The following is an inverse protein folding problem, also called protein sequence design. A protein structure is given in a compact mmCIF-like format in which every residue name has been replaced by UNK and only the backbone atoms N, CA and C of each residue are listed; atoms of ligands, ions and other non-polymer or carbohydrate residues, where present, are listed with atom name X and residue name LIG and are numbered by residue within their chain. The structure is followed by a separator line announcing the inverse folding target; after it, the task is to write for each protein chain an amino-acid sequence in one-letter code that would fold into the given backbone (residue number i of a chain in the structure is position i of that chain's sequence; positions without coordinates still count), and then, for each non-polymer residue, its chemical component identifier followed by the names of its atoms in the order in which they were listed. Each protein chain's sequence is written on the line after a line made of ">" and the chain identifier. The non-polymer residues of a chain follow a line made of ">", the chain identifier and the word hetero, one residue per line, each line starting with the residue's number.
data_IF_445504284395
#
_entry.id   IF_445504284395
#
_cell.length_a   1.000
_cell.length_b   1.000
_cell.length_c   1.000
_cell.angle_alpha   90.00
_cell.angle_beta   90.00
_cell.angle_gamma   90.00
#
_symmetry.space_group_name_H-M   'P 1'
#
loop_
_entity.id
_entity.type
_entity.pdbx_description
1 polymer ?
#
# COMPACT_ATOMS: atom_id res chain seq x y z
N UNK A 1 24.55 -6.33 3.42
CA UNK A 1 25.58 -5.41 2.86
C UNK A 1 26.12 -4.22 4.30
N UNK A 2 27.18 -4.06 4.53
CA UNK A 2 26.85 -3.01 5.52
C UNK A 2 26.87 -2.03 4.70
N UNK A 3 26.38 -0.88 4.98
CA UNK A 3 26.10 0.31 4.38
C UNK A 3 27.08 0.96 4.71
N UNK A 4 27.85 1.83 3.51
CA UNK A 4 28.61 2.71 3.41
C UNK A 4 27.85 3.64 4.35
N UNK A 5 28.91 5.00 4.55
CA UNK A 5 28.50 6.28 4.67
C UNK A 5 28.79 6.95 3.30
N UNK A 6 29.74 6.89 2.33
CA UNK A 6 29.91 7.13 1.01
C UNK A 6 28.64 7.09 0.08
N UNK A 7 27.67 5.93 0.43
CA UNK A 7 26.54 5.47 -0.45
C UNK A 7 25.32 6.32 -0.47
N UNK A 8 25.34 7.00 1.96
CA UNK A 8 24.34 7.47 2.24
C UNK A 8 24.42 9.04 1.92
N UNK A 9 25.76 9.12 1.10
CA UNK A 9 25.89 11.13 1.01
C UNK A 9 25.58 11.09 -0.84
N UNK A 10 25.88 10.38 -1.17
CA UNK A 10 25.23 9.93 -2.98
C UNK A 10 23.92 10.08 -2.94
N UNK A 11 23.39 9.66 -1.72
CA UNK A 11 21.40 9.43 -2.07
C UNK A 11 20.79 10.78 -1.41
N UNK A 12 21.59 11.80 -0.74
CA UNK A 12 21.00 13.27 -0.49
C UNK A 12 22.21 14.17 -0.56
N UNK A 13 21.49 15.44 -0.67
CA UNK A 13 22.37 16.74 -0.33
C UNK A 13 23.04 17.15 0.61
N UNK A 14 24.28 17.95 0.93
CA UNK A 14 25.05 17.79 1.85
C UNK A 14 24.36 18.58 3.21
N UNK A 15 23.64 19.92 3.10
CA UNK A 15 22.52 19.82 4.16
C UNK A 15 21.60 18.95 4.55
N UNK A 16 21.15 17.93 3.69
CA UNK A 16 20.29 17.02 4.20
C UNK A 16 21.22 16.30 5.43
N UNK A 17 22.30 15.41 4.28
CA UNK A 17 23.16 14.83 5.24
C UNK A 17 23.51 15.19 6.57
N UNK A 18 24.45 16.69 6.64
CA UNK A 18 24.78 16.99 7.89
C UNK A 18 23.76 17.25 8.68
N UNK A 19 22.17 17.31 8.20
CA UNK A 19 20.85 17.05 8.94
C UNK A 19 20.45 15.79 9.66
N UNK A 20 20.95 14.80 9.01
CA UNK A 20 21.03 13.74 9.77
C UNK A 20 21.71 12.74 10.10
N UNK A 21 23.40 13.62 10.31
CA UNK A 21 24.24 13.64 11.57
C UNK A 21 23.80 13.84 12.55
N UNK A 22 23.49 14.98 12.67
CA UNK A 22 23.00 15.86 13.65
C UNK A 22 21.73 15.42 14.54
N UNK A 23 20.75 14.53 13.62
CA UNK A 23 19.83 13.44 14.27
C UNK A 23 19.87 12.89 14.87
N UNK A 24 21.41 11.78 14.45
CA UNK A 24 22.13 10.67 14.55
C UNK A 24 22.79 10.99 16.06
N UNK A 25 23.19 11.92 16.48
CA UNK A 25 24.50 12.63 17.23
C UNK A 25 23.38 12.94 18.61
N UNK A 26 22.08 13.47 18.38
CA UNK A 26 20.81 13.57 18.90
C UNK A 26 20.29 12.77 19.89
N UNK A 27 20.75 11.23 19.12
CA UNK A 27 19.99 10.08 20.32
C UNK A 27 18.53 10.50 19.60
N UNK A 28 18.00 10.89 18.23
CA UNK A 28 16.62 10.89 17.63
C UNK A 28 16.27 9.42 17.42
N UNK A 29 17.07 8.49 17.21
CA UNK A 29 16.32 7.38 16.96
C UNK A 29 16.26 6.40 18.38
N UNK A 30 14.84 5.75 18.05
CA UNK A 30 14.47 4.69 18.72
C UNK A 30 14.07 3.70 18.19
N UNK A 31 13.87 2.41 19.13
CA UNK A 31 12.96 0.97 18.34
C UNK A 31 14.02 0.71 16.93
N UNK A 32 15.41 0.70 16.98
CA UNK A 32 15.77 0.61 15.60
C UNK A 32 16.29 -0.98 15.99
N UNK A 33 15.29 -1.90 14.92
CA UNK A 33 15.41 -3.52 15.01
C UNK A 33 16.09 -3.81 13.33
N UNK A 34 16.04 -5.21 13.36
CA UNK A 34 16.94 -5.85 12.23
C UNK A 34 15.25 -7.01 12.38
N UNK A 35 15.22 -7.54 10.86
CA UNK A 35 14.29 -8.85 10.62
C UNK A 35 14.98 -9.53 9.71
N UNK A 36 16.34 -9.67 9.20
CA UNK A 36 16.69 -10.18 7.78
C UNK A 36 17.50 -9.32 7.51
N UNK A 37 16.91 -8.70 6.30
CA UNK A 37 17.29 -7.65 5.34
C UNK A 37 16.42 -6.38 5.59
N UNK A 38 15.58 -6.41 6.30
CA UNK A 38 14.47 -5.09 6.43
C UNK A 38 15.49 -4.34 8.27
N UNK A 39 15.47 -3.33 8.39
CA UNK A 39 15.76 -2.30 9.31
C UNK A 39 14.49 -1.71 9.47
N UNK A 40 14.21 -1.85 10.78
CA UNK A 40 13.21 -0.76 10.89
C UNK A 40 13.28 0.49 12.43
N UNK A 41 12.99 1.69 12.17
CA UNK A 41 13.42 2.51 13.31
C UNK A 41 12.56 3.56 13.75
N UNK A 42 12.28 4.10 15.15
CA UNK A 42 11.00 5.35 14.74
C UNK A 42 12.45 6.42 15.23
N UNK A 43 11.61 7.92 14.79
CA UNK A 43 12.92 8.70 14.76
C UNK A 43 12.25 10.13 15.01
N UNK A 44 12.61 10.52 16.36
CA UNK A 44 11.87 11.80 16.70
C UNK A 44 12.35 13.26 15.90
N UNK A 45 11.03 13.43 14.99
CA UNK A 45 10.98 14.69 14.45
C UNK A 45 10.24 15.78 15.42
N UNK A 46 9.24 16.83 14.25
CA UNK A 46 8.18 17.49 14.76
C UNK A 46 6.83 16.35 15.53
N UNK A 47 7.47 14.98 14.89
CA UNK A 47 6.39 13.84 15.57
C UNK A 47 7.21 12.79 15.37
N UNK A 48 6.81 11.83 15.88
CA UNK A 48 7.77 10.12 15.41
C UNK A 48 7.48 10.04 14.36
N UNK A 49 8.26 9.66 13.40
CA UNK A 49 8.51 8.98 12.04
C UNK A 49 8.89 8.01 11.97
N UNK A 50 8.18 6.41 11.30
CA UNK A 50 8.60 5.43 10.97
C UNK A 50 9.54 5.35 9.36
N UNK A 51 10.70 5.14 9.91
CA UNK A 51 11.14 4.70 8.59
C UNK A 51 11.80 2.92 8.68
N UNK A 52 11.58 2.72 7.21
CA UNK A 52 12.31 1.17 6.67
C UNK A 52 13.03 1.16 5.94
N UNK A 53 13.96 0.24 5.92
CA UNK A 53 15.31 0.00 5.03
C UNK A 53 15.39 -1.08 4.50
N UNK A 54 15.21 -1.55 3.56
CA UNK A 54 15.55 -2.63 2.64
C UNK A 54 17.00 -3.19 2.41
N UNK A 55 17.36 -3.54 2.50
CA UNK A 55 18.59 -3.92 2.38
C UNK A 55 18.95 -5.22 1.01
N UNK A 56 17.60 -5.35 0.91
CA UNK A 56 18.17 -6.61 -0.09
C UNK A 56 18.39 -6.42 -0.90
N UNK A 57 18.38 -4.93 -2.01
CA UNK A 57 18.99 -4.59 -3.48
C UNK A 57 20.23 -4.51 -3.46
N UNK A 58 21.25 -4.24 -3.96
CA UNK A 58 22.80 -3.94 -4.43
C UNK A 58 22.48 -2.07 -4.03
N UNK A 59 21.52 -1.17 -3.95
CA UNK A 59 21.70 0.14 -3.22
C UNK A 59 20.09 0.06 -2.55
N UNK A 60 20.29 0.14 -1.57
CA UNK A 60 19.05 0.15 -0.50
C UNK A 60 18.13 1.09 -1.15
N UNK A 61 16.85 0.60 -0.33
CA UNK A 61 15.90 1.46 -0.94
C UNK A 61 15.29 1.68 0.76
N UNK A 62 14.41 2.80 0.91
CA UNK A 62 14.23 3.48 2.12
C UNK A 62 12.72 4.64 1.89
N UNK A 63 12.39 4.25 2.99
CA UNK A 63 10.77 4.88 3.24
C UNK A 63 10.99 5.47 4.91
N UNK A 64 10.23 6.67 4.63
CA UNK A 64 10.25 7.66 5.69
C UNK A 64 8.97 8.52 5.71
N UNK A 65 7.81 8.08 6.92
CA UNK A 65 6.42 8.58 6.98
C UNK A 65 6.70 10.24 7.02
N UNK A 66 8.03 10.75 6.94
CA UNK A 66 7.79 12.14 7.33
C UNK A 66 7.56 13.11 5.75
N UNK A 67 6.99 14.10 6.00
CA UNK A 67 6.26 14.81 4.57
C UNK A 67 7.59 15.69 3.88
N UNK A 68 8.69 14.86 4.00
CA UNK A 68 9.92 15.37 2.85
C UNK A 68 9.56 15.49 1.44
N UNK A 69 9.58 16.17 0.77
CA UNK A 69 9.50 16.45 -0.70
C UNK A 69 11.01 16.77 -1.47
N UNK A 70 11.63 16.52 -1.21
CA UNK A 70 12.98 17.33 -1.87
C UNK A 70 13.25 16.21 -2.29
N UNK A 71 14.91 16.65 -2.55
CA UNK A 71 15.66 15.43 -3.46
C UNK A 71 16.67 14.74 -3.01
N UNK A 72 16.11 12.95 -3.19
CA UNK A 72 16.64 12.23 -2.38
C UNK A 72 15.98 11.69 -1.14
N UNK A 73 17.12 11.07 -0.16
CA UNK A 73 16.13 10.70 0.85
C UNK A 73 16.29 11.38 2.27
N UNK A 74 15.36 11.36 3.47
CA UNK A 74 15.63 12.35 3.98
C UNK A 74 16.45 12.12 5.10
N UNK A 75 16.69 13.77 5.73
CA UNK A 75 17.95 13.22 7.40
C UNK A 75 17.00 12.21 8.09
N UNK A 76 16.28 11.61 8.54
CA UNK A 76 15.66 10.46 9.17
C UNK A 76 16.27 9.52 8.83
N UNK A 77 15.97 8.83 7.19
CA UNK A 77 16.47 8.02 6.76
C UNK A 77 18.29 8.19 6.77
N UNK A 78 18.49 9.15 6.43
CA UNK A 78 20.19 9.43 6.65
C UNK A 78 20.60 9.05 8.01
N UNK A 79 20.22 9.59 8.93
CA UNK A 79 20.27 9.12 10.67
C UNK A 79 20.50 7.78 10.91
N UNK A 80 19.74 7.37 10.49
CA UNK A 80 19.11 5.47 10.62
C UNK A 80 20.11 4.98 9.84
N UNK A 81 20.63 5.34 8.58
CA UNK A 81 21.42 4.41 7.65
C UNK A 81 22.91 4.74 8.36
N UNK A 82 23.48 5.83 8.81
CA UNK A 82 24.60 6.16 9.63
C UNK A 82 24.54 5.06 10.90
N UNK A 83 23.47 5.06 11.44
CA UNK A 83 23.43 4.32 12.98
C UNK A 83 23.85 3.02 12.45
N UNK A 84 22.80 2.30 11.36
CA UNK A 84 22.93 0.61 11.21
C UNK A 84 24.44 0.93 10.43
N UNK A 85 25.22 1.73 9.95
CA UNK A 85 26.35 1.41 9.60
C UNK A 85 27.70 1.35 10.33
N UNK A 86 27.50 2.14 11.37
CA UNK A 86 28.72 1.96 12.88
C UNK A 86 28.08 0.93 13.77
N UNK A 87 26.71 1.02 14.21
CA UNK A 87 26.31 -0.33 15.02
C UNK A 87 24.97 -1.19 14.29
N UNK A 88 25.53 -1.58 13.86
CA UNK A 88 24.48 -3.10 13.21
C UNK A 88 23.47 -3.52 14.09
N UNK A 89 22.17 -3.26 13.86
CA UNK A 89 21.18 -3.62 15.00
C UNK A 89 21.37 -5.65 15.10
N UNK A 90 20.97 -5.81 15.96
CA UNK A 90 21.02 -7.71 16.03
C UNK A 90 20.01 -8.08 15.21
N UNK A 91 20.43 -9.44 13.82
CA UNK A 91 19.14 -9.94 13.61
C UNK A 91 18.85 -11.00 14.09
N UNK A 92 17.35 -10.66 14.36
CA UNK A 92 16.70 -11.67 15.17
C UNK A 92 16.09 -13.11 14.20
N UNK A 93 16.17 -12.75 12.84
CA UNK A 93 15.47 -13.32 11.93
C UNK A 93 15.69 -15.03 12.22
N UNK A 94 17.34 -14.85 11.97
CA UNK A 94 17.65 -16.56 12.92
C UNK A 94 16.75 -17.49 13.79
N UNK A 95 16.91 -16.35 14.82
CA UNK A 95 16.54 -16.65 15.95
C UNK A 95 14.64 -16.97 15.74
N UNK A 96 14.08 -16.30 15.45
CA UNK A 96 12.69 -16.43 15.20
C UNK A 96 12.36 -17.48 13.73
N UNK A 97 13.60 -17.78 12.91
CA UNK A 97 13.29 -19.07 12.55
C UNK A 97 13.68 -20.24 12.62
N UNK A 98 14.32 -20.62 13.41
CA UNK A 98 14.33 -21.32 14.86
C UNK A 98 12.99 -21.64 15.60
N UNK A 99 12.62 -20.66 16.00
CA UNK A 99 11.32 -21.32 17.01
C UNK A 99 10.01 -21.34 16.11
N UNK A 100 10.24 -21.21 14.69
CA UNK A 100 9.15 -21.55 13.29
C UNK A 100 9.54 -22.99 13.76
N UNK A 101 10.40 -23.10 13.29
CA UNK A 101 10.79 -24.65 12.69
C UNK A 101 10.51 -25.57 14.12
N UNK A 102 10.91 -25.57 15.25
CA UNK A 102 10.53 -26.30 16.17
C UNK A 102 9.20 -26.17 16.72
N UNK A 103 8.32 -25.43 16.62
CA UNK A 103 7.10 -25.08 17.12
C UNK A 103 6.24 -26.29 16.24
N UNK A 104 5.26 -26.79 17.05
CA UNK A 104 4.13 -27.45 16.65
C UNK A 104 3.24 -26.48 16.07
N UNK A 105 3.33 -27.25 14.75
CA UNK A 105 2.50 -26.86 13.38
C UNK A 105 0.78 -26.50 14.01
N UNK A 106 0.06 -27.19 14.64
CA UNK A 106 -1.26 -26.88 15.09
C UNK A 106 -1.15 -25.67 16.40
N UNK A 107 0.27 -25.36 17.17
CA UNK A 107 0.64 -24.30 18.01
C UNK A 107 0.50 -22.95 17.10
N UNK A 108 1.27 -23.29 16.04
CA UNK A 108 1.51 -21.99 15.01
C UNK A 108 -0.04 -21.91 14.29
N UNK A 109 -0.53 -22.98 14.11
CA UNK A 109 -2.08 -22.64 13.34
C UNK A 109 -2.59 -21.77 14.35
N UNK A 110 -2.67 -21.87 15.69
CA UNK A 110 -3.23 -21.35 17.09
C UNK A 110 -3.13 -19.55 16.67
N UNK A 111 -1.84 -19.90 16.98
CA UNK A 111 -0.81 -18.35 16.94
C UNK A 111 -1.46 -17.64 15.73
N UNK A 112 -1.22 -18.03 14.77
CA UNK A 112 -1.58 -16.96 13.50
C UNK A 112 -3.26 -16.85 13.16
N UNK A 113 -4.23 -17.69 13.56
CA UNK A 113 -5.38 -17.41 14.10
C UNK A 113 -5.52 -16.31 14.88
N UNK A 114 -4.94 -16.29 16.03
CA UNK A 114 -5.11 -15.45 17.42
C UNK A 114 -4.72 -13.62 16.39
N UNK A 115 -3.49 -14.04 16.09
CA UNK A 115 -3.22 -12.58 14.98
C UNK A 115 -3.82 -11.84 13.98
N UNK A 116 -4.17 -12.92 13.10
CA UNK A 116 -5.39 -12.84 12.25
C UNK A 116 -6.36 -12.24 13.05
N UNK A 117 -7.06 -12.32 13.71
CA UNK A 117 -8.16 -11.90 14.77
C UNK A 117 -7.76 -10.28 14.72
N UNK A 118 -6.68 -10.36 15.49
CA UNK A 118 -6.21 -8.68 16.03
C UNK A 118 -6.59 -7.81 14.75
N UNK A 119 -5.69 -8.20 13.60
CA UNK A 119 -4.92 -7.72 13.24
C UNK A 119 -5.56 -7.81 11.46
N UNK A 120 -6.66 -6.47 11.20
CA UNK A 120 -7.46 -7.00 10.02
C UNK A 120 -6.08 -6.85 8.30
N UNK A 121 -5.23 -6.21 8.81
CA UNK A 121 -4.29 -5.64 7.22
C UNK A 121 -3.60 -7.41 7.13
N UNK A 122 -2.94 -7.55 8.28
CA UNK A 122 -2.32 -9.37 8.67
C UNK A 122 -3.23 -10.11 8.14
N UNK A 123 -4.46 -9.84 8.27
CA UNK A 123 -5.71 -11.06 7.88
C UNK A 123 -6.02 -10.42 6.16
N UNK A 124 -5.89 -9.31 5.43
CA UNK A 124 -5.73 -9.66 4.16
C UNK A 124 -4.99 -9.09 3.24
N UNK A 125 -2.82 -9.37 3.96
CA UNK A 125 -2.28 -9.97 3.40
C UNK A 125 -1.97 -11.43 3.44
N UNK A 126 -2.11 -11.93 4.26
CA UNK A 126 -2.45 -13.67 4.53
C UNK A 126 -3.42 -14.17 3.52
N UNK A 127 -4.76 -13.78 2.98
CA UNK A 127 -5.72 -13.91 2.03
C UNK A 127 -5.15 -13.70 0.65
N UNK A 128 -4.11 -12.67 0.95
CA UNK A 128 -3.36 -12.51 -0.71
C UNK A 128 -2.63 -13.79 -0.97
N UNK A 129 -1.98 -13.88 -0.06
CA UNK A 129 -0.84 -14.80 0.24
C UNK A 129 -1.22 -16.30 -0.45
N UNK A 130 -2.22 -16.60 0.27
CA UNK A 130 -2.92 -18.09 0.57
C UNK A 130 -4.16 -18.15 0.12
N UNK A 131 -4.90 -17.64 -0.56
CA UNK A 131 -6.44 -17.90 -1.13
C UNK A 131 -5.89 -17.60 -2.65
N UNK A 132 -6.63 -18.70 -3.00
CA UNK A 132 -6.14 -19.01 -4.53
C UNK A 132 -7.94 -18.29 -5.06
N UNK A 133 -8.64 -18.36 -4.71
CA UNK A 133 -10.20 -17.94 -4.72
C UNK A 133 -10.29 -16.30 -4.14
N UNK A 134 -9.70 -15.39 -4.94
CA UNK A 134 -9.58 -14.21 -4.53
C UNK A 134 -11.27 -13.62 -3.82
N UNK A 135 -11.31 -12.89 -3.46
CA UNK A 135 -12.48 -11.71 -3.17
C UNK A 135 -13.19 -11.28 -4.05
N UNK A 136 -14.21 -11.21 -4.40
CA UNK A 136 -15.69 -11.01 -5.28
C UNK A 136 -15.27 -9.71 -5.43
N UNK A 137 -15.27 -9.02 -6.44
CA UNK A 137 -15.85 -7.26 -6.73
C UNK A 137 -17.16 -7.01 -5.41
N UNK A 138 -18.32 -7.70 -5.18
CA UNK A 138 -18.94 -7.02 -4.14
C UNK A 138 -18.14 -7.13 -2.85
N UNK A 139 -17.80 -7.58 -2.70
CA UNK A 139 -17.06 -8.00 -0.95
C UNK A 139 -16.28 -6.71 -0.80
N UNK A 140 -15.59 -6.63 -1.82
CA UNK A 140 -14.54 -4.90 -1.97
C UNK A 140 -15.44 -4.02 -1.58
N UNK A 141 -16.50 -4.11 -2.54
CA UNK A 141 -17.10 -2.81 -2.59
C UNK A 141 -17.88 -2.59 -1.38
N UNK A 142 -18.51 -3.41 -0.42
CA UNK A 142 -18.97 -3.96 0.96
C UNK A 142 -18.11 -2.91 1.78
N UNK A 143 -16.87 -3.16 1.36
CA UNK A 143 -15.82 -2.41 2.34
C UNK A 143 -15.60 -1.22 2.33
N UNK A 144 -15.78 -0.93 0.61
CA UNK A 144 -15.73 0.68 0.67
C UNK A 144 -17.12 1.48 1.03
N UNK A 145 -18.14 0.83 1.11
CA UNK A 145 -19.48 1.13 1.16
C UNK A 145 -19.36 1.71 3.27
N UNK A 146 -18.43 0.32 3.76
CA UNK A 146 -18.23 0.53 4.82
C UNK A 146 -17.37 1.72 5.42
N UNK A 147 -16.66 2.01 4.67
CA UNK A 147 -15.68 3.09 5.31
C UNK A 147 -16.68 4.37 5.14
N UNK A 148 -17.51 4.44 3.91
CA UNK A 148 -18.33 5.42 3.87
C UNK A 148 -19.87 5.72 4.88
N UNK A 149 -20.37 4.59 5.22
CA UNK A 149 -21.07 4.57 6.53
C UNK A 149 -20.55 4.92 7.75
N UNK A 150 -19.07 4.60 7.85
CA UNK A 150 -17.91 4.99 9.70
C UNK A 150 -17.93 6.55 9.34
N UNK A 151 -18.15 7.24 8.31
CA UNK A 151 -18.06 8.44 7.89
C UNK A 151 -18.72 9.18 7.80
N UNK A 152 -20.40 8.45 8.06
CA UNK A 152 -21.76 9.39 7.65
C UNK A 152 -22.52 8.72 9.45
N UNK A 153 -21.59 8.31 10.03
CA UNK A 153 -22.69 8.04 11.68
C UNK A 153 -23.17 9.46 12.21
N UNK A 154 -21.98 10.62 12.13
CA UNK A 154 -22.82 11.90 12.81
C UNK A 154 -23.41 12.70 11.72
N UNK A 155 -23.30 13.09 10.30
CA UNK A 155 -23.19 13.81 9.82
C UNK A 155 -24.06 12.82 8.36
N UNK A 156 -25.00 13.00 7.46
CA UNK A 156 -25.32 11.46 6.26
C UNK A 156 -24.48 12.18 5.68
N UNK A 157 -23.53 12.75 5.13
CA UNK A 157 -22.39 12.99 4.09
C UNK A 157 -21.04 13.15 4.51
N UNK A 158 -20.29 12.56 4.14
CA UNK A 158 -18.63 12.47 4.31
C UNK A 158 -18.00 14.16 3.66
N UNK A 159 -17.44 15.02 4.69
CA UNK A 159 -16.91 15.96 4.54
C UNK A 159 -15.26 16.31 4.45
N UNK A 160 -14.44 15.04 4.53
CA UNK A 160 -13.23 14.62 4.74
C UNK A 160 -12.82 13.26 3.84
N UNK A 161 -11.49 13.19 3.75
CA UNK A 161 -10.80 12.52 2.47
C UNK A 161 -10.95 11.42 3.70
N UNK A 162 -12.05 10.27 2.94
CA UNK A 162 -11.55 8.91 3.32
C UNK A 162 -10.20 8.29 2.91
N UNK A 163 -9.62 7.53 3.52
CA UNK A 163 -8.35 6.66 3.04
C UNK A 163 -8.88 5.70 2.34
N UNK A 164 -8.06 5.26 1.19
CA UNK A 164 -8.32 4.06 0.56
C UNK A 164 -7.23 3.42 0.37
N UNK A 165 -5.84 3.68 0.88
CA UNK A 165 -4.79 3.29 0.59
C UNK A 165 -4.69 1.91 0.73
N UNK A 166 -5.05 1.43 1.90
CA UNK A 166 -4.93 0.21 1.98
C UNK A 166 -5.52 -0.80 1.33
N UNK A 167 -6.91 -1.05 -0.14
CA UNK A 167 -7.38 -1.05 -0.98
C UNK A 167 -5.87 -1.06 -2.55
N UNK A 168 -5.37 0.02 -2.46
CA UNK A 168 -4.68 0.20 -3.22
C UNK A 168 -3.10 -1.14 -3.11
N UNK A 169 -2.33 -1.06 -1.99
CA UNK A 169 -1.90 -1.73 -1.16
C UNK A 169 -1.81 -3.20 -1.55
N UNK A 170 -3.12 -3.20 -1.28
CA UNK A 170 -3.69 -5.03 -1.66
C UNK A 170 -3.47 -5.24 -3.02
N UNK A 171 -4.15 -4.22 -4.14
CA UNK A 171 -4.22 -4.30 -5.49
C UNK A 171 -2.57 -4.74 -5.74
N UNK A 172 -1.59 -3.86 -4.96
CA UNK A 172 0.39 -3.64 -5.40
C UNK A 172 0.80 -5.22 -5.35
N UNK A 173 -0.18 -5.88 -3.82
CA UNK A 173 0.59 -6.75 -3.36
C UNK A 173 -0.02 -8.01 -4.47
N UNK A 174 -1.11 -8.21 -5.22
CA UNK A 174 -1.62 -8.91 -5.98
C UNK A 174 -0.79 -9.15 -7.47
N UNK A 175 -0.42 -7.29 -7.80
CA UNK A 175 0.23 -7.45 -9.03
C UNK A 175 2.01 -7.48 -8.85
N UNK A 176 2.19 -7.37 -7.93
CA UNK A 176 3.69 -7.93 -7.62
C UNK A 176 4.10 -9.54 -7.76
N UNK A 177 3.17 -10.18 -7.80
CA UNK A 177 2.91 -11.89 -8.10
C UNK A 177 1.98 -12.23 -9.48
N UNK A 178 1.93 -11.27 -10.28
CA UNK A 178 1.27 -11.17 -11.59
C UNK A 178 0.19 -11.96 -11.19
N UNK A 179 -0.73 -11.72 -10.08
CA UNK A 179 -2.01 -11.65 -10.32
C UNK A 179 -3.05 -10.57 -10.41
N UNK A 180 -2.89 -10.60 -11.50
CA UNK A 180 -3.78 -8.90 -12.53
C UNK A 180 -5.50 -9.08 -12.13
N UNK A 181 -5.71 -10.18 -12.27
CA UNK A 181 -7.16 -10.44 -12.74
C UNK A 181 -7.47 -10.20 -10.74
N UNK A 182 -7.07 -10.55 -9.72
CA UNK A 182 -7.26 -9.83 -8.12
C UNK A 182 -7.16 -8.86 -8.09
N UNK A 183 -5.88 -8.06 -8.91
CA UNK A 183 -5.95 -6.74 -8.43
C UNK A 183 -6.67 -5.60 -8.81
N UNK A 184 -7.36 -6.77 -10.33
CA UNK A 184 -8.82 -6.11 -11.17
C UNK A 184 -9.66 -5.63 -10.22
N UNK A 185 -9.75 -6.92 -9.76
CA UNK A 185 -11.20 -7.09 -8.49
C UNK A 185 -11.28 -5.33 -7.89
N UNK A 186 -9.99 -5.07 -7.16
CA UNK A 186 -9.97 -4.49 -5.93
C UNK A 186 -10.33 -3.34 -6.29
N UNK A 187 -9.35 -2.65 -7.71
CA UNK A 187 -9.34 -1.48 -8.20
C UNK A 187 -10.47 -1.38 -8.86
N UNK A 188 -11.52 -2.01 -9.60
CA UNK A 188 -12.96 -1.78 -10.18
C UNK A 188 -13.90 -1.78 -8.80
N UNK A 189 -13.75 -2.82 -7.24
CA UNK A 189 -14.91 -1.95 -6.39
C UNK A 189 -14.62 -1.11 -5.91
N UNK A 190 -12.94 -0.16 -6.04
CA UNK A 190 -12.77 0.95 -5.27
C UNK A 190 -13.69 2.01 -6.16
N UNK A 191 -13.01 1.96 -7.47
CA UNK A 191 -13.53 2.62 -8.91
C UNK A 191 -15.16 2.96 -8.63
N UNK A 192 -15.56 1.56 -8.83
CA UNK A 192 -17.28 1.33 -8.23
C UNK A 192 -17.88 2.07 -7.37
N UNK A 193 -17.34 1.96 -6.35
CA UNK A 193 -18.05 2.47 -4.88
C UNK A 193 -17.86 3.81 -4.31
N UNK A 194 -16.79 4.51 -5.04
CA UNK A 194 -16.53 6.27 -5.12
C UNK A 194 -17.47 6.46 -5.77
N UNK A 195 -18.09 6.17 -7.11
CA UNK A 195 -19.37 6.45 -7.93
C UNK A 195 -20.39 6.14 -7.32
N UNK A 196 -20.61 4.98 -6.68
CA UNK A 196 -21.81 4.92 -6.07
C UNK A 196 -22.56 5.81 -4.98
N UNK A 197 -21.13 5.91 -4.22
CA UNK A 197 -21.39 7.32 -2.92
C UNK A 197 -21.12 8.14 -2.99
N UNK A 198 -21.24 8.96 -4.22
CA UNK A 198 -21.18 9.93 -4.81
C UNK A 198 -22.13 11.22 -3.82
N UNK A 199 -23.15 10.71 -4.00
CA UNK A 199 -24.44 11.39 -3.61
C UNK A 199 -24.12 11.78 -2.00
N UNK A 200 -23.13 11.33 -1.21
CA UNK A 200 -22.68 10.96 0.17
C UNK A 200 -21.73 11.99 0.32
N UNK A 201 -20.72 12.60 -1.14
CA UNK A 201 -19.68 13.23 -0.94
C UNK A 201 -19.86 14.81 -0.89
N UNK A 202 -19.67 15.36 0.14
CA UNK A 202 -20.26 16.95 0.34
C UNK A 202 -19.10 17.95 0.28
N UNK A 203 -17.55 17.18 0.65
CA UNK A 203 -16.20 17.87 0.16
C UNK A 203 -15.42 17.13 0.14
N UNK A 204 -14.12 17.44 0.04
CA UNK A 204 -12.75 16.68 -0.50
C UNK A 204 -12.83 16.32 -2.28
N UNK A 205 -13.57 16.84 -2.62
CA UNK A 205 -14.14 16.68 -4.16
C UNK A 205 -12.53 15.85 -4.94
N UNK A 206 -12.34 17.02 -4.78
CA UNK A 206 -10.70 16.11 -5.80
C UNK A 206 -9.72 15.02 -5.09
N UNK A 207 -9.92 14.88 -3.69
CA UNK A 207 -9.69 13.24 -3.48
C UNK A 207 -10.26 12.32 -4.10
N UNK A 208 -11.75 12.16 -4.08
CA UNK A 208 -12.43 11.15 -4.79
C UNK A 208 -12.09 11.31 -6.03
N UNK A 209 -12.46 12.31 -6.87
CA UNK A 209 -11.89 12.11 -8.64
C UNK A 209 -10.44 11.95 -8.68
N UNK A 210 -9.34 12.03 -7.90
CA UNK A 210 -8.14 11.23 -8.43
C UNK A 210 -8.20 9.67 -7.71
N UNK A 211 -8.79 9.77 -6.43
CA UNK A 211 -8.74 8.34 -6.20
C UNK A 211 -9.50 7.44 -7.10
N UNK A 212 -10.54 7.61 -7.53
CA UNK A 212 -11.44 7.09 -8.52
C UNK A 212 -10.52 6.48 -9.99
N UNK A 213 -10.27 8.03 -10.28
CA UNK A 213 -9.23 7.86 -11.39
C UNK A 213 -8.02 6.88 -11.14
N UNK A 214 -7.56 6.74 -10.36
CA UNK A 214 -6.26 6.06 -10.03
C UNK A 214 -6.90 4.70 -9.70
N UNK A 215 -8.14 4.36 -9.31
CA UNK A 215 -8.73 2.87 -9.08
C UNK A 215 -9.06 2.42 -10.77
N UNK A 216 -9.08 3.23 -11.62
CA UNK A 216 -10.22 3.12 -12.94
C UNK A 216 -9.36 2.64 -14.11
N UNK A 217 -7.99 3.74 -13.93
CA UNK A 217 -6.44 3.16 -14.51
C UNK A 217 -5.62 2.23 -14.23
N UNK A 218 -5.49 1.80 -12.37
CA UNK A 218 -5.04 0.37 -11.86
C UNK A 218 -6.05 -0.38 -12.53
N UNK A 219 -7.34 -0.56 -12.78
CA UNK A 219 -8.56 -1.37 -13.52
C UNK A 219 -7.74 -1.84 -14.71
N UNK A 220 -7.90 -0.93 -15.37
CA UNK A 220 -7.29 -1.30 -17.14
C UNK A 220 -6.10 -1.49 -17.42
N UNK A 221 -4.82 -1.30 -16.55
CA UNK A 221 -3.82 -1.58 -16.69
C UNK A 221 -3.92 -3.39 -16.10
N UNK A 222 -4.78 -3.69 -15.43
CA UNK A 222 -4.91 -5.09 -14.92
C UNK A 222 -5.27 -5.78 -15.77
N UNK A 223 -6.54 -5.33 -16.17
CA UNK A 223 -7.14 -6.19 -17.49
C UNK A 223 -6.43 -6.37 -18.70
N UNK A 224 -5.41 -5.56 -19.30
CA UNK A 224 -4.63 -5.58 -20.06
C UNK A 224 -3.13 -6.46 -19.96
N UNK A 225 -2.82 -6.70 -18.65
CA UNK A 225 -1.39 -7.42 -17.96
C UNK A 225 -2.50 -8.87 -17.74
N UNK A 226 -3.14 -8.99 -17.58
CA UNK A 226 -4.05 -10.61 -17.50
C UNK A 226 -4.15 -11.45 -18.25
N UNK A 227 -4.02 -12.41 -18.14
CA UNK A 227 -3.92 -13.52 -19.33
C UNK A 227 -5.26 -13.98 -19.18
N UNK A 228 -6.39 -13.43 -19.68
CA UNK A 228 -7.65 -13.46 -19.97
C UNK A 228 -7.63 -13.90 -21.03
N UNK A 229 -8.93 -14.90 -21.16
CA UNK A 229 -9.95 -15.22 -22.62
C UNK A 229 -10.51 -14.75 -22.84
N UNK A 230 -11.13 -14.70 -24.03
CA UNK A 230 -12.01 -14.11 -24.59
C UNK A 230 -13.05 -13.22 -24.11
N UNK A 231 -13.55 -14.43 -23.49
CA UNK A 231 -15.00 -14.07 -22.84
C UNK A 231 -14.97 -13.46 -21.46
N UNK A 232 -14.00 -13.80 -20.89
CA UNK A 232 -13.87 -13.02 -19.51
C UNK A 232 -13.22 -11.37 -19.83
N UNK A 233 -12.01 -11.11 -20.80
CA UNK A 233 -12.06 -9.78 -21.81
C UNK A 233 -13.81 -9.25 -22.35
N UNK A 234 -14.21 -9.82 -22.21
CA UNK A 234 -15.48 -9.12 -22.91
C UNK A 234 -16.64 -8.84 -21.22
N UNK A 235 -16.43 -9.32 -20.45
CA UNK A 235 -16.76 -9.54 -19.41
C UNK A 235 -16.66 -8.38 -18.67
N UNK A 236 -14.94 -7.96 -18.43
CA UNK A 236 -14.60 -7.15 -17.85
C UNK A 236 -14.90 -5.62 -18.55
N UNK A 237 -15.02 -5.84 -20.21
CA UNK A 237 -15.47 -4.51 -20.64
C UNK A 237 -17.25 -3.80 -20.56
N UNK A 238 -17.87 -5.51 -20.63
CA UNK A 238 -18.88 -4.57 -20.49
C UNK A 238 -19.43 -4.35 -19.26
N UNK A 239 -18.60 -4.78 -18.00
CA UNK A 239 -19.16 -4.11 -16.81
C UNK A 239 -18.52 -2.77 -16.85
N UNK A 240 -17.68 -2.01 -17.30
CA UNK A 240 -17.37 -0.50 -17.54
C UNK A 240 -18.40 -0.01 -18.36
N UNK A 241 -18.97 -0.92 -19.17
CA UNK A 241 -19.98 -0.42 -20.13
C UNK A 241 -21.41 0.30 -19.49
N UNK A 242 -21.46 -1.14 -18.55
CA UNK A 242 -23.01 -0.95 -18.08
C UNK A 242 -22.58 0.41 -16.85
N UNK A 243 -21.52 0.48 -16.08
CA UNK A 243 -21.31 1.40 -15.47
C UNK A 243 -21.23 2.69 -15.94
N UNK A 244 -20.44 2.76 -17.12
CA UNK A 244 -21.03 4.13 -18.62
C UNK A 244 -22.16 4.77 -18.10
N UNK A 245 -23.50 3.58 -18.59
CA UNK A 245 -24.52 3.93 -18.39
C UNK A 245 -25.17 4.38 -17.21
N UNK A 246 -25.10 4.19 -16.55
CA UNK A 246 -25.56 4.32 -15.03
C UNK A 246 -25.07 5.18 -14.30
N UNK A 247 -23.62 5.44 -14.33
CA UNK A 247 -22.94 6.41 -13.30
C UNK A 247 -23.31 7.99 -14.42
N UNK A 248 -23.34 8.63 -13.08
CA UNK A 248 -23.66 10.19 -13.28
C UNK A 248 -22.28 11.57 -13.16
N UNK A 249 -22.30 12.08 -14.50
CA UNK A 249 -21.76 13.29 -14.29
C UNK A 249 -20.17 12.97 -15.07
N UNK A 250 -19.19 13.52 -14.16
CA UNK A 250 -17.57 13.13 -15.11
C UNK A 250 -17.61 11.32 -14.72
N UNK A 251 -17.84 10.80 -13.90
CA UNK A 251 -17.64 9.20 -13.95
C UNK A 251 -18.05 8.51 -15.63
N UNK A 252 -19.54 8.91 -15.66
CA UNK A 252 -20.19 8.31 -17.05
C UNK A 252 -18.88 8.27 -18.03
N UNK A 253 -18.07 9.58 -18.38
CA UNK A 253 -17.44 9.88 -19.61
C UNK A 253 -15.86 8.88 -19.02
N UNK A 254 -15.57 9.34 -18.15
CA UNK A 254 -14.18 8.32 -17.24
C UNK A 254 -14.26 6.96 -17.90
N UNK A 255 -15.78 6.17 -17.37
CA UNK A 255 -15.90 4.81 -17.78
C UNK A 255 -16.18 4.36 -19.24
N UNK A 256 -16.86 5.24 -20.01
CA UNK A 256 -16.33 5.24 -21.58
C UNK A 256 -15.31 5.27 -22.19
N UNK A 257 -13.78 6.61 -21.74
CA UNK A 257 -12.84 6.37 -22.22
C UNK A 257 -12.05 5.21 -21.72
N UNK A 258 -12.32 4.43 -20.69
CA UNK A 258 -11.74 3.20 -20.08
C UNK A 258 -12.12 2.57 -21.18
N UNK A 259 -13.35 2.12 -21.29
CA UNK A 259 -13.56 0.95 -22.54
C UNK A 259 -13.50 1.13 -24.10
N UNK A 260 -13.03 2.29 -24.24
CA UNK A 260 -12.54 2.79 -25.64
C UNK A 260 -10.94 2.55 -25.80
N UNK A 261 -10.28 2.48 -24.44
CA UNK A 261 -9.16 2.13 -24.09
C UNK A 261 -8.98 0.91 -23.78
N UNK A 262 -9.87 -0.05 -23.38
CA UNK A 262 -9.44 -1.29 -23.71
C UNK A 262 -10.21 -2.18 -25.28
N UNK A 263 -10.99 -1.59 -25.64
CA UNK A 263 -11.25 -2.27 -27.07
C UNK A 263 -10.28 -1.96 -28.06
N UNK A 264 -9.29 -0.90 -27.87
CA UNK A 264 -8.51 -0.28 -28.95
C UNK A 264 -6.97 -1.52 -28.81
N UNK A 265 -7.18 -2.41 -28.75
CA UNK A 265 -6.13 -3.62 -28.22
C UNK A 265 -6.15 -4.83 -29.22
#
# INVERSE_FOLDING_TARGET
>A
MPIDEAEVRERCTDAVFERGQNYRAKGRIGRLARFGEVVTADVQGSRSYDVTVDLSTTAFEATCTCPYDGPGICKHVVAVLLDVAEQPPADERDQIAGLLDDAPADELQSFLLDELTRDPDLRDRFRARFDDEGRSVEEYRDDVDQLFDDHTVEYPVVTEAIDFSHFFEQAEQYRSRDRYSEAATIYRAVAEGIETNENRIDAAYDHYARTFQTALDGYVECVRAADLDDDERRDAIAALSERAGEAIGPYAERYQDAVETLDSN
#
